data_IF_117229970802
#
_entry.id   IF_117229970802
#
_cell.length_a   1.000
_cell.length_b   1.000
_cell.length_c   1.000
_cell.angle_alpha   90.00
_cell.angle_beta   90.00
_cell.angle_gamma   90.00
#
_symmetry.space_group_name_H-M   'P 1'
#
loop_
_entity.id
_entity.type
_entity.pdbx_description
1 polymer ?
#
# COMPACT_ATOMS: atom_id res chain seq x y z
N UNK A 1 -13.30 -1.08 -5.20
CA UNK A 1 -13.14 -0.38 -4.81
C UNK A 1 -14.08 1.05 -4.57
N UNK A 2 -14.25 1.14 -5.97
CA UNK A 2 -15.53 2.68 -5.61
C UNK A 2 -14.57 3.88 -5.96
N UNK A 3 -13.35 3.57 -6.06
CA UNK A 3 -12.49 4.54 -6.34
C UNK A 3 -13.35 6.00 -7.49
N UNK A 4 -13.74 5.53 -8.62
CA UNK A 4 -14.31 6.23 -9.60
C UNK A 4 -15.33 7.06 -9.63
N UNK A 5 -15.96 7.00 -8.23
CA UNK A 5 -17.44 7.65 -7.62
C UNK A 5 -16.81 8.45 -6.76
N UNK A 6 -15.33 8.94 -6.32
CA UNK A 6 -14.79 10.16 -5.83
C UNK A 6 -14.80 11.47 -6.88
N UNK A 7 -15.68 12.20 -6.47
CA UNK A 7 -15.40 13.90 -6.86
C UNK A 7 -14.06 13.97 -6.41
N UNK A 8 -13.48 14.85 -7.83
CA UNK A 8 -12.08 15.80 -7.45
C UNK A 8 -12.10 16.88 -6.28
N UNK A 9 -11.63 16.62 -5.29
CA UNK A 9 -11.53 17.68 -4.03
C UNK A 9 -10.69 18.83 -4.48
N UNK A 10 -11.44 19.85 -4.11
CA UNK A 10 -11.40 21.61 -4.36
C UNK A 10 -9.78 21.94 -4.48
N UNK A 11 -9.22 21.51 -2.73
CA UNK A 11 -8.21 21.86 -2.59
C UNK A 11 -6.51 20.61 -3.14
N UNK A 12 -7.57 19.65 -4.09
CA UNK A 12 -6.69 18.44 -5.04
C UNK A 12 -6.25 17.14 -3.98
N UNK A 13 -5.96 16.78 -5.13
CA UNK A 13 -5.68 15.14 -4.39
C UNK A 13 -4.60 14.84 -3.25
N UNK A 14 -3.38 16.14 -2.76
CA UNK A 14 -2.43 15.78 -1.70
C UNK A 14 -3.50 16.32 -0.68
N UNK A 15 -4.26 17.34 -0.58
CA UNK A 15 -5.04 17.88 0.39
C UNK A 15 -5.86 16.86 1.41
N UNK A 16 -6.35 16.29 0.01
CA UNK A 16 -7.31 14.87 0.47
C UNK A 16 -6.49 14.12 0.59
N UNK A 17 -5.67 13.44 0.65
CA UNK A 17 -4.74 12.66 1.19
C UNK A 17 -4.28 13.02 2.44
N UNK A 18 -4.21 13.92 2.62
CA UNK A 18 -3.68 14.55 3.98
C UNK A 18 -4.85 14.56 5.22
N UNK A 19 -6.04 15.11 4.90
CA UNK A 19 -7.27 14.99 5.37
C UNK A 19 -7.34 13.81 5.77
N UNK A 20 -7.23 12.66 4.69
CA UNK A 20 -7.92 11.37 4.98
C UNK A 20 -6.54 10.74 6.05
N UNK A 21 -5.87 10.70 5.71
CA UNK A 21 -4.60 10.09 6.57
C UNK A 21 -4.65 10.79 8.24
N UNK A 22 -5.52 11.83 8.25
CA UNK A 22 -5.73 11.73 10.08
C UNK A 22 -6.94 11.57 10.63
N UNK A 23 -7.91 10.93 9.47
CA UNK A 23 -8.62 10.09 9.65
C UNK A 23 -8.67 8.95 10.36
N UNK A 24 -8.72 9.08 12.05
CA UNK A 24 -8.69 6.82 11.98
C UNK A 24 -9.81 6.42 12.26
N UNK A 25 -10.61 6.25 10.51
CA UNK A 25 -12.36 5.68 10.82
C UNK A 25 -11.85 4.51 9.71
N UNK A 26 -11.31 3.69 10.14
CA UNK A 26 -11.25 2.30 9.29
C UNK A 26 -12.37 1.34 9.66
N UNK A 27 -12.99 0.92 8.65
CA UNK A 27 -14.33 0.47 7.97
C UNK A 27 -13.87 -0.73 8.73
N UNK A 28 -14.88 -2.31 9.52
CA UNK A 28 -14.27 -3.65 9.80
C UNK A 28 -13.67 -4.41 8.24
N UNK A 29 -14.65 -4.01 7.38
CA UNK A 29 -14.20 -4.43 5.78
C UNK A 29 -12.89 -3.86 5.75
N UNK A 30 -12.32 -2.91 5.55
CA UNK A 30 -10.61 -2.79 5.84
C UNK A 30 -9.90 -3.62 6.58
N UNK A 31 -10.50 -3.73 7.99
CA UNK A 31 -9.24 -4.66 8.62
C UNK A 31 -9.57 -6.35 8.39
N UNK A 32 -10.81 -7.07 8.15
CA UNK A 32 -10.68 -7.92 7.82
C UNK A 32 -10.35 -8.26 6.54
N UNK A 33 -10.04 -7.53 5.60
CA UNK A 33 -9.22 -7.57 4.26
C UNK A 33 -7.95 -6.94 4.06
N UNK A 34 -7.32 -6.71 5.22
CA UNK A 34 -6.12 -6.56 5.43
C UNK A 34 -5.65 -7.91 6.35
N UNK A 35 -6.45 -7.94 7.10
CA UNK A 35 -5.93 -9.18 7.93
C UNK A 35 -6.17 -10.70 6.86
N UNK A 36 -6.74 -10.58 5.87
CA UNK A 36 -6.85 -12.11 4.85
C UNK A 36 -5.62 -12.06 3.79
N UNK A 37 -5.19 -10.76 4.24
CA UNK A 37 -3.24 -10.16 3.26
C UNK A 37 -2.50 -11.72 3.77
N UNK A 38 -2.67 -11.73 4.95
CA UNK A 38 -1.41 -12.33 5.68
C UNK A 38 -1.87 -13.90 5.57
N UNK A 39 -3.06 -14.24 4.82
CA UNK A 39 -2.80 -16.11 4.34
C UNK A 39 -1.94 -15.96 3.29
N UNK A 40 -1.53 -15.21 2.42
CA UNK A 40 -0.59 -15.13 1.21
C UNK A 40 0.48 -14.75 1.08
N UNK A 41 1.37 -14.06 2.15
CA UNK A 41 2.45 -13.79 2.97
C UNK A 41 3.31 -13.71 3.99
N UNK A 42 4.09 -14.26 4.38
CA UNK A 42 4.72 -14.61 5.43
C UNK A 42 4.43 -13.37 6.80
N UNK A 43 4.41 -11.97 6.00
CA UNK A 43 4.24 -10.88 6.72
C UNK A 43 3.75 -9.39 5.89
N UNK A 44 3.45 -8.23 6.71
CA UNK A 44 3.63 -7.07 6.16
C UNK A 44 5.04 -6.29 6.88
N UNK A 45 5.68 -5.51 6.42
CA UNK A 45 6.64 -4.39 6.63
C UNK A 45 6.32 -2.74 6.02
N UNK A 46 6.05 -2.16 6.90
CA UNK A 46 5.37 -0.35 6.88
C UNK A 46 6.77 0.19 7.55
N UNK A 47 7.05 1.09 6.84
CA UNK A 47 7.93 1.87 7.35
C UNK A 47 9.79 1.28 7.58
N UNK A 48 10.57 1.30 8.20
CA UNK A 48 11.93 1.07 8.81
C UNK A 48 11.64 0.02 8.89
N UNK A 49 12.39 -0.57 7.99
CA UNK A 49 12.22 -2.45 8.18
C UNK A 49 13.17 -3.01 9.37
N UNK A 50 14.37 -1.75 9.68
CA UNK A 50 14.91 -2.53 10.80
C UNK A 50 14.30 -2.66 12.27
N UNK A 51 13.00 -1.58 12.36
CA UNK A 51 11.77 -1.23 13.53
C UNK A 51 11.38 -2.94 13.59
N UNK A 52 11.04 -3.54 14.62
CA UNK A 52 10.25 -4.64 14.28
C UNK A 52 8.87 -4.53 14.92
N UNK A 53 8.66 -3.28 15.71
CA UNK A 53 7.11 -2.62 15.32
C UNK A 53 6.44 -1.91 13.73
N UNK A 54 7.59 -1.93 12.93
CA UNK A 54 6.92 -1.91 11.40
C UNK A 54 6.71 -2.88 10.62
N UNK A 55 6.83 -4.38 11.44
CA UNK A 55 6.46 -5.61 11.08
C UNK A 55 5.07 -6.38 11.52
N UNK A 56 4.48 -6.95 10.62
CA UNK A 56 3.36 -7.77 11.10
C UNK A 56 4.12 -9.32 10.26
N UNK A 57 4.14 -10.53 11.33
CA UNK A 57 3.95 -11.86 11.15
C UNK A 57 3.10 -12.43 10.68
N UNK A 58 2.95 -13.20 9.79
CA UNK A 58 1.27 -13.61 9.46
C UNK A 58 1.23 -15.18 10.58
N UNK A 59 2.36 -16.09 11.21
CA UNK A 59 2.50 -17.01 11.98
C UNK A 59 1.65 -16.45 12.96
N UNK A 60 2.17 -15.45 13.66
CA UNK A 60 2.06 -15.09 14.81
C UNK A 60 0.56 -14.42 14.57
N UNK A 61 0.25 -13.59 13.97
CA UNK A 61 -1.53 -12.80 13.47
C UNK A 61 -2.30 -14.22 13.18
N UNK A 62 -1.95 -15.04 12.72
CA UNK A 62 -3.13 -15.78 11.98
C UNK A 62 -3.23 -17.10 13.28
N UNK A 63 -2.40 -17.65 14.02
CA UNK A 63 -2.38 -18.00 15.46
C UNK A 63 -2.97 -17.74 16.64
N UNK A 64 -2.95 -16.48 16.49
CA UNK A 64 -3.57 -15.67 17.77
C UNK A 64 -4.86 -14.71 17.84
N UNK A 65 -5.10 -14.73 16.23
CA UNK A 65 -6.20 -13.62 16.01
C UNK A 65 -7.03 -13.96 15.01
N UNK A 66 -8.43 -13.78 15.20
CA UNK A 66 -9.50 -14.05 14.13
C UNK A 66 -9.64 -13.04 13.27
N UNK A 67 -9.98 -12.95 11.89
CA UNK A 67 -10.80 -11.90 11.09
C UNK A 67 -11.76 -11.43 11.75
N UNK A 68 -11.50 -9.75 12.18
CA UNK A 68 -12.04 -8.97 12.67
C UNK A 68 -12.77 -8.97 14.36
N UNK A 69 -11.07 -9.60 14.84
CA UNK A 69 -11.14 -9.20 16.19
C UNK A 69 -10.77 -8.16 16.49
N UNK A 70 -10.89 -7.29 17.53
CA UNK A 70 -10.47 -6.22 18.04
C UNK A 70 -8.92 -5.71 18.30
N UNK A 71 -8.01 -7.06 18.67
CA UNK A 71 -7.10 -6.91 18.41
C UNK A 71 -5.81 -7.25 17.46
N UNK A 72 -6.10 -7.25 16.04
CA UNK A 72 -5.75 -7.29 14.93
C UNK A 72 -6.24 -5.67 14.52
N UNK A 73 -7.31 -4.74 15.34
CA UNK A 73 -7.55 -3.47 14.52
C UNK A 73 -6.29 -2.54 15.52
N UNK A 74 -6.33 -2.94 16.64
CA UNK A 74 -5.04 -1.96 17.60
C UNK A 74 -3.86 -2.61 17.15
N UNK A 75 -3.17 -3.73 16.50
CA UNK A 75 -2.00 -3.75 15.59
C UNK A 75 -1.98 -2.72 14.23
N UNK A 76 -2.97 -3.07 13.75
CA UNK A 76 -3.14 -1.89 11.99
C UNK A 76 -2.89 -0.62 12.83
N UNK A 77 -3.47 -0.54 13.69
CA UNK A 77 -3.59 1.25 14.65
C UNK A 77 -2.14 1.16 14.81
N UNK A 78 -1.60 0.50 15.97
CA UNK A 78 -0.20 0.85 15.98
C UNK A 78 0.38 1.11 14.62
N UNK A 79 0.78 0.21 14.38
CA UNK A 79 1.78 0.71 12.94
C UNK A 79 1.40 1.90 11.86
N UNK A 80 -0.23 2.47 11.75
CA UNK A 80 -0.05 3.44 11.14
C UNK A 80 0.40 5.01 12.17
N UNK A 81 0.23 4.44 12.97
CA UNK A 81 0.51 5.80 14.05
C UNK A 81 1.95 6.14 14.14
N UNK A 82 2.74 5.09 14.02
CA UNK A 82 4.14 4.99 13.67
C UNK A 82 4.22 5.97 12.19
N UNK A 83 2.98 6.17 11.00
CA UNK A 83 3.81 7.17 10.33
C UNK A 83 3.14 8.51 10.42
N UNK A 84 4.38 9.25 10.19
CA UNK A 84 4.05 10.42 10.07
C UNK A 84 3.73 11.37 9.64
N UNK A 85 3.89 11.01 8.19
CA UNK A 85 3.09 11.63 7.02
C UNK A 85 1.89 11.36 6.77
N UNK A 86 0.64 12.73 6.76
CA UNK A 86 -0.64 11.29 6.67
C UNK A 86 -1.18 11.21 5.33
N UNK A 87 -0.52 11.77 4.32
CA UNK A 87 -0.50 11.66 3.12
C UNK A 87 0.07 10.36 2.47
N UNK A 88 0.85 10.07 3.21
CA UNK A 88 1.69 8.58 3.11
C UNK A 88 0.74 7.43 3.63
N UNK A 89 0.21 7.95 4.90
CA UNK A 89 -0.20 7.29 6.01
C UNK A 89 -1.73 6.83 4.87
N UNK A 90 -2.30 8.04 3.98
CA UNK A 90 -3.27 7.05 3.33
C UNK A 90 -3.00 6.60 2.10
N UNK A 91 -1.96 6.89 1.17
CA UNK A 91 -1.21 6.16 0.48
C UNK A 91 -0.69 4.67 1.48
N UNK A 92 -0.36 4.33 2.38
CA UNK A 92 -0.55 2.81 2.67
C UNK A 92 -1.66 2.20 3.06
N UNK A 93 -2.92 3.00 3.03
CA UNK A 93 -4.35 2.45 3.25
C UNK A 93 -4.93 1.88 1.41
N UNK A 94 -4.44 3.15 0.79
CA UNK A 94 -4.52 2.91 -0.52
C UNK A 94 -4.01 1.44 -1.07
N UNK A 95 -2.64 1.16 -0.82
CA UNK A 95 -1.70 0.62 -1.22
C UNK A 95 -2.00 -1.20 -0.42
N UNK A 96 -2.59 -1.35 0.72
CA UNK A 96 -3.51 -2.48 1.53
C UNK A 96 -4.48 -2.43 1.21
N UNK A 97 -5.17 -1.46 0.22
CA UNK A 97 -6.56 -2.03 0.00
C UNK A 97 -6.38 -2.68 -1.74
N UNK A 98 -5.51 -2.29 -2.21
CA UNK A 98 -5.30 -2.95 -3.26
C UNK A 98 -4.37 -3.86 -2.89
N UNK A 99 -3.32 -4.64 -2.54
CA UNK A 99 -3.32 -5.38 -2.32
C UNK A 99 -3.68 -6.45 -2.17
N UNK A 100 -5.16 -6.28 -0.87
CA UNK A 100 -6.22 -7.50 -0.73
C UNK A 100 -7.05 -7.47 -2.43
N UNK A 101 -7.14 -6.19 -2.41
CA UNK A 101 -7.97 -6.90 -4.37
C UNK A 101 -6.67 -7.52 -4.77
N UNK A 102 -5.92 -7.27 -5.26
CA UNK A 102 -4.77 -8.28 -6.13
C UNK A 102 -4.91 -9.66 -5.51
N UNK A 103 -4.70 -10.02 -4.49
CA UNK A 103 -5.00 -11.16 -3.62
C UNK A 103 -6.10 -12.01 -3.96
N UNK A 104 -7.01 -11.29 -3.38
CA UNK A 104 -8.45 -11.82 -3.85
C UNK A 104 -8.89 -12.29 -5.34
N UNK A 105 -8.33 -11.26 -6.50
CA UNK A 105 -8.12 -11.89 -7.73
C UNK A 105 -6.87 -13.08 -8.47
N UNK A 106 -6.25 -13.69 -7.17
CA UNK A 106 -4.89 -14.41 -7.28
C UNK A 106 -4.89 -15.35 -5.70
N UNK A 107 -5.94 -16.13 -5.69
CA UNK A 107 -6.46 -16.67 -4.59
C UNK A 107 -5.41 -17.55 -4.50
N UNK A 108 -4.28 -17.68 -5.52
CA UNK A 108 -3.56 -19.65 -5.54
C UNK A 108 -1.88 -18.73 -5.01
N UNK A 109 -2.15 -17.23 -5.11
CA UNK A 109 -0.14 -16.94 -5.29
C UNK A 109 -0.27 -16.74 -3.50
N UNK A 110 0.92 -17.13 -3.34
CA UNK A 110 1.67 -17.32 -2.23
C UNK A 110 3.54 -16.87 -2.41
N UNK A 111 3.51 -15.35 -1.55
CA UNK A 111 4.97 -14.76 -1.48
C UNK A 111 5.67 -15.17 -0.30
N UNK A 112 6.50 -15.84 -0.46
CA UNK A 112 7.36 -16.80 0.79
C UNK A 112 7.89 -15.78 1.92
N UNK A 113 8.19 -14.40 1.17
CA UNK A 113 8.86 -12.99 1.86
C UNK A 113 7.74 -12.27 2.37
N UNK A 114 7.91 -11.64 3.25
CA UNK A 114 7.20 -10.69 3.52
C UNK A 114 7.22 -9.17 3.00
N UNK A 115 6.10 -9.01 2.68
CA UNK A 115 5.74 -7.56 1.61
C UNK A 115 5.60 -6.58 2.24
N UNK A 116 6.91 -5.73 1.48
CA UNK A 116 7.77 -4.08 1.97
C UNK A 116 6.65 -3.14 1.49
N UNK A 117 5.75 -2.82 2.05
CA UNK A 117 4.65 -1.47 1.17
C UNK A 117 5.30 -0.50 0.70
N UNK A 118 6.47 -0.30 1.57
CA UNK A 118 7.47 1.43 0.92
C UNK A 118 7.87 1.01 -0.41
N UNK A 119 8.28 -0.39 -0.45
CA UNK A 119 9.17 -0.74 -2.07
C UNK A 119 7.92 -1.05 -2.99
N UNK A 120 6.37 -1.77 -3.10
CA UNK A 120 5.28 -1.40 -3.40
C UNK A 120 4.99 0.00 -3.86
N UNK A 121 4.88 0.93 -3.10
CA UNK A 121 4.36 2.17 -3.07
C UNK A 121 5.77 2.99 -3.93
N UNK A 122 6.99 2.65 -3.70
CA UNK A 122 8.68 3.54 -4.40
C UNK A 122 8.26 3.02 -6.06
N UNK A 123 7.61 1.62 -5.92
CA UNK A 123 7.47 1.33 -7.44
C UNK A 123 6.50 1.73 -7.99
N UNK A 124 5.66 1.74 -7.45
CA UNK A 124 4.40 2.61 -8.50
C UNK A 124 4.47 3.88 -8.81
N UNK A 125 5.02 4.88 -7.63
CA UNK A 125 6.11 5.65 -7.69
C UNK A 125 6.57 6.13 -9.50
N UNK A 126 7.68 4.93 -9.38
CA UNK A 126 8.52 5.41 -10.29
C UNK A 126 7.90 5.00 -11.92
N UNK A 127 6.72 3.78 -11.51
CA UNK A 127 6.22 3.63 -12.66
C UNK A 127 5.45 4.57 -13.46
N UNK A 128 4.85 5.52 -12.42
CA UNK A 128 3.75 6.64 -13.09
C UNK A 128 5.00 7.98 -13.45
N UNK A 129 6.13 8.00 -12.93
CA UNK A 129 6.49 8.86 -13.20
C UNK A 129 7.73 8.55 -14.92
N UNK A 130 8.06 7.22 -14.93
CA UNK A 130 8.40 7.08 -16.13
C UNK A 130 7.38 6.88 -17.18
N UNK A 131 6.29 6.64 -16.98
CA UNK A 131 5.33 6.62 -17.54
C UNK A 131 5.12 8.03 -18.66
N UNK A 132 5.03 9.12 -17.57
CA UNK A 132 4.90 10.64 -17.94
C UNK A 132 6.01 11.06 -18.82
N UNK A 133 7.12 10.63 -17.67
CA UNK A 133 8.48 10.81 -18.78
C UNK A 133 9.43 9.97 -18.96
N UNK A 134 9.85 9.27 -20.34
CA UNK A 134 10.03 8.07 -20.27
C UNK A 134 11.66 8.12 -20.63
N UNK A 135 12.19 9.33 -21.45
CA UNK A 135 13.24 9.86 -21.49
C UNK A 135 14.06 10.09 -20.36
N UNK A 136 13.54 10.38 -18.87
CA UNK A 136 13.84 10.02 -17.24
C UNK A 136 14.51 8.86 -16.92
N UNK A 137 13.73 8.44 -17.17
CA UNK A 137 13.80 6.63 -16.66
C UNK A 137 15.57 6.38 -16.31
N UNK A 138 16.70 6.81 -16.84
CA UNK A 138 17.96 6.35 -16.67
C UNK A 138 18.69 7.11 -15.80
N UNK A 139 17.90 8.45 -15.43
CA UNK A 139 17.79 9.43 -14.45
C UNK A 139 16.98 9.50 -13.46
N UNK A 140 16.16 8.41 -13.14
CA UNK A 140 15.16 8.77 -12.09
C UNK A 140 15.94 8.82 -10.74
N UNK A 141 16.76 8.32 -10.44
CA UNK A 141 16.97 9.16 -9.22
C UNK A 141 17.76 10.66 -9.14
N UNK A 142 17.73 11.16 -10.05
CA UNK A 142 17.63 13.23 -10.11
C UNK A 142 16.24 13.20 -9.94
N UNK A 143 15.26 12.56 -10.15
CA UNK A 143 14.43 13.33 -10.63
C UNK A 143 13.10 12.37 -9.22
N UNK A 144 14.01 11.55 -8.27
CA UNK A 144 12.73 11.29 -7.26
C UNK A 144 11.82 11.78 -6.27
N UNK A 145 12.24 13.20 -5.97
CA UNK A 145 12.05 13.58 -5.09
C UNK A 145 10.48 14.49 -5.82
N UNK A 146 10.42 14.60 -6.89
CA UNK A 146 9.43 15.73 -7.58
C UNK A 146 9.05 14.22 -8.59
N UNK A 147 8.57 13.09 -8.64
CA UNK A 147 8.44 12.00 -9.00
C UNK A 147 7.38 12.11 -7.87
N UNK A 148 7.63 11.25 -6.81
CA UNK A 148 6.91 11.62 -5.08
C UNK A 148 5.79 12.86 -5.43
N UNK A 149 6.19 13.68 -5.31
CA UNK A 149 5.35 15.51 -5.16
C UNK A 149 4.47 14.98 -6.35
N UNK A 150 4.73 14.60 -7.56
CA UNK A 150 3.52 14.49 -8.28
C UNK A 150 2.84 13.62 -8.09
N UNK A 151 3.15 12.08 -7.32
CA UNK A 151 2.39 10.74 -7.43
C UNK A 151 1.12 11.05 -6.18
N UNK A 152 1.68 12.37 -5.30
CA UNK A 152 0.48 12.75 -3.85
C UNK A 152 -0.40 13.71 -4.87
N UNK A 153 -0.27 14.14 -5.61
CA UNK A 153 -1.38 14.70 -6.95
C UNK A 153 -2.19 14.01 -7.78
N UNK A 154 -2.11 12.99 -7.35
CA UNK A 154 -2.82 12.06 -8.17
C UNK A 154 -4.10 11.34 -7.80
N UNK A 155 -5.08 11.42 -8.88
CA UNK A 155 -6.14 11.02 -8.07
C UNK A 155 -6.22 9.33 -7.26
N UNK A 156 -6.99 8.69 -6.32
CA UNK A 156 -6.56 7.50 -6.08
C UNK A 156 -6.82 6.35 -7.46
N UNK A 157 -7.76 6.69 -8.20
CA UNK A 157 -7.58 6.16 -9.43
C UNK A 157 -6.63 5.56 -10.15
N UNK A 158 -5.74 7.10 -9.91
CA UNK A 158 -4.87 6.52 -10.89
C UNK A 158 -3.34 6.07 -10.07
N UNK A 159 -3.56 6.90 -8.58
CA UNK A 159 -2.32 6.20 -7.54
C UNK A 159 -2.52 4.24 -7.42
N UNK A 160 -3.59 3.78 -7.66
CA UNK A 160 -4.17 2.74 -7.07
C UNK A 160 -3.86 1.54 -8.84
N UNK A 161 -4.25 2.18 -9.87
CA UNK A 161 -3.50 1.72 -10.84
C UNK A 161 -2.35 1.61 -11.03
N UNK A 162 -1.07 2.59 -10.57
CA UNK A 162 0.10 1.90 -10.52
C UNK A 162 0.78 1.34 -9.25
N UNK A 163 0.12 1.10 -8.20
CA UNK A 163 0.11 0.08 -7.34
C UNK A 163 -0.28 -1.05 -7.64
N UNK A 164 -1.07 -1.83 -8.47
CA UNK A 164 -1.70 -2.91 -8.73
C UNK A 164 -0.11 -3.36 -10.03
N UNK A 165 0.02 -1.93 -11.11
CA UNK A 165 1.32 -2.29 -11.62
C UNK A 165 2.55 -2.93 -10.80
N UNK A 166 3.13 -1.82 -9.97
CA UNK A 166 4.14 -2.68 -9.13
C UNK A 166 3.64 -3.96 -8.55
N UNK A 167 2.50 -4.45 -7.81
CA UNK A 167 2.28 -5.98 -7.37
C UNK A 167 2.63 -6.85 -8.52
N UNK A 168 1.86 -6.67 -9.58
CA UNK A 168 2.62 -7.53 -10.72
C UNK A 168 3.41 -7.40 -10.77
N UNK A 169 4.33 -6.64 -11.33
CA UNK A 169 6.15 -6.54 -11.14
C UNK A 169 6.57 -6.85 -10.31
N UNK A 170 6.31 -6.64 -8.87
CA UNK A 170 6.74 -7.71 -8.20
C UNK A 170 6.81 -9.40 -7.10
N UNK A 171 5.16 -9.17 -7.47
CA UNK A 171 5.11 -10.48 -7.60
C UNK A 171 4.40 -11.32 -7.93
N UNK A 172 4.49 -11.13 -9.36
CA UNK A 172 3.83 -12.43 -10.60
C UNK A 172 5.09 -12.12 -11.55
N UNK A 173 6.18 -11.91 -11.54
CA UNK A 173 7.38 -11.84 -12.28
C UNK A 173 8.19 -12.98 -11.61
N UNK A 174 8.18 -14.00 -10.67
CA UNK A 174 8.71 -15.18 -10.52
C UNK A 174 7.81 -15.99 -11.07
N UNK A 175 8.32 -16.24 -12.49
CA UNK A 175 8.12 -17.08 -13.84
C UNK A 175 9.92 -17.67 -13.33
N UNK A 176 10.01 -18.78 -13.00
CA UNK A 176 11.40 -19.16 -13.03
C UNK A 176 11.45 -19.67 -14.45
N UNK A 177 12.58 -19.32 -14.98
CA UNK A 177 12.62 -19.78 -15.83
C UNK A 177 14.15 -21.75 -15.55
#
# INVERSE_FOLDING_TARGET
MGLEQLKTPLDGWLAWRQHQGILDRRSTEFLAKTWRILKHTSGLVIGNKMDKRNRISSDLVLSDMTEGENAFAILIEHMFNNIHAAEYRQLTIETLTALASFFEQNPSLIVEEAIVIDVTIGHAVNLAYVKEFPERQQHYDEHKSHAWERFYQQSPVHSTTFIISALNHLLTVRQVE
#
